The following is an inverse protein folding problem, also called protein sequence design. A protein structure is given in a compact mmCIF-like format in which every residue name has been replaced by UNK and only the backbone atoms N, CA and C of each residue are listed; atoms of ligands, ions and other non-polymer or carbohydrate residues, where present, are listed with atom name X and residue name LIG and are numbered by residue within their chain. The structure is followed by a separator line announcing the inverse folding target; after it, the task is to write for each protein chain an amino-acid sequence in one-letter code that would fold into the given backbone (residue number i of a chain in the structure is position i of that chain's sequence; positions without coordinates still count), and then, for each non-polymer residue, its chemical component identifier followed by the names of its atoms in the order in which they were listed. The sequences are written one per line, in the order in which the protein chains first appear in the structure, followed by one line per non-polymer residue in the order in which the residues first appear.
data_IF_967330816251
#
_entry.id   IF_967330816251
#
_cell.length_a   1.000
_cell.length_b   1.000
_cell.length_c   1.000
_cell.angle_alpha   90.00
_cell.angle_beta   90.00
_cell.angle_gamma   90.00
#
_symmetry.space_group_name_H-M   'P 1'
#
loop_
_entity.id
_entity.type
_entity.pdbx_description
1 polymer ?
#
# COMPACT_ATOMS: atom_id res chain seq x y z
N UNK A 1 -30.51 -5.16 11.40
CA UNK A 1 -30.01 -4.84 12.17
C UNK A 1 -28.20 -4.61 11.62
N UNK A 2 -28.44 -3.18 12.08
CA UNK A 2 -27.06 -2.59 11.69
C UNK A 2 -25.56 -2.92 12.59
N UNK A 3 -24.75 -3.48 11.91
CA UNK A 3 -23.89 -4.79 12.92
C UNK A 3 -23.45 -3.14 13.62
N UNK A 4 -22.66 -3.24 14.74
CA UNK A 4 -22.31 -2.59 15.52
C UNK A 4 -20.68 -2.08 14.90
N UNK A 5 -19.98 -1.08 14.15
CA UNK A 5 -19.33 -0.70 14.14
C UNK A 5 -18.10 -0.20 14.89
N UNK A 6 -17.16 -1.42 14.79
CA UNK A 6 -15.55 -1.42 15.74
C UNK A 6 -14.69 -0.38 15.00
N UNK A 7 -14.25 0.69 15.37
CA UNK A 7 -13.37 1.64 14.83
C UNK A 7 -11.54 1.62 15.09
N UNK A 8 -10.77 1.50 14.83
CA UNK A 8 -9.74 1.57 14.92
C UNK A 8 -8.53 2.87 14.86
N UNK A 9 -7.95 3.07 15.76
CA UNK A 9 -7.17 4.68 15.59
C UNK A 9 -6.04 3.91 16.35
N UNK A 10 -4.91 4.49 15.32
CA UNK A 10 -3.31 4.30 15.12
C UNK A 10 -2.96 5.52 15.22
N UNK A 11 -2.18 5.59 16.37
CA UNK A 11 -1.35 7.24 16.71
C UNK A 11 0.77 6.74 16.81
N UNK A 12 1.13 7.64 16.48
CA UNK A 12 2.44 7.66 16.44
C UNK A 12 3.49 8.21 15.29
N UNK A 13 4.07 7.89 15.30
CA UNK A 13 5.03 8.59 13.79
C UNK A 13 5.75 6.82 13.08
N UNK A 14 5.49 6.89 12.01
CA UNK A 14 5.44 5.76 11.42
C UNK A 14 7.47 5.18 11.64
N UNK A 15 7.79 3.99 11.76
CA UNK A 15 9.19 3.82 11.43
C UNK A 15 9.54 2.89 10.24
N UNK A 16 10.24 3.28 9.19
CA UNK A 16 10.23 2.52 7.82
C UNK A 16 11.81 2.08 7.98
N UNK A 17 12.52 1.52 9.35
CA UNK A 17 13.91 1.80 9.43
C UNK A 17 13.84 0.07 8.59
N UNK A 18 14.96 -0.58 7.91
CA UNK A 18 14.47 -1.92 7.83
C UNK A 18 14.17 -2.17 5.94
N UNK A 19 13.53 -1.41 5.57
CA UNK A 19 12.49 -1.03 4.37
C UNK A 19 10.86 -2.06 4.64
N UNK A 20 9.92 -1.31 5.64
CA UNK A 20 9.07 -2.75 5.99
C UNK A 20 8.05 -3.19 4.89
N UNK A 21 7.78 -4.30 4.99
CA UNK A 21 7.44 -4.91 3.93
C UNK A 21 5.64 -5.36 4.12
N UNK A 22 5.00 -5.04 3.86
CA UNK A 22 3.23 -4.93 3.27
C UNK A 22 2.80 -6.12 2.89
N UNK A 23 2.25 -7.17 3.53
CA UNK A 23 1.53 -8.38 3.25
C UNK A 23 0.13 -7.45 2.66
N UNK A 24 -0.79 -8.02 1.26
CA UNK A 24 -1.70 -7.99 0.27
C UNK A 24 -3.04 -8.18 1.14
N UNK A 25 -2.52 -9.14 1.60
CA UNK A 25 -4.11 -10.70 1.27
C UNK A 25 -4.66 -10.74 0.50
N UNK A 26 -4.46 -10.87 -0.66
CA UNK A 26 -4.59 -10.75 -2.01
C UNK A 26 -6.16 -9.30 -2.60
N UNK A 27 -5.79 -8.55 -1.24
CA UNK A 27 -6.48 -7.37 -1.41
C UNK A 27 -5.75 -5.93 -2.21
N UNK A 28 -6.27 -5.89 -3.20
CA UNK A 28 -6.03 -4.72 -4.16
C UNK A 28 -5.78 -3.26 -3.31
N UNK A 29 -6.99 -3.25 -2.73
CA UNK A 29 -6.94 -2.21 -1.29
C UNK A 29 -5.99 -1.86 -0.50
N UNK A 30 -5.42 -3.02 -0.17
CA UNK A 30 -4.37 -3.06 1.14
C UNK A 30 -2.97 -2.64 0.40
N UNK A 31 -2.71 -2.69 -1.09
CA UNK A 31 -1.84 -2.82 -1.72
C UNK A 31 -1.58 -1.13 -2.40
N UNK A 32 -2.72 -1.08 -2.65
CA UNK A 32 -2.72 0.72 -2.91
C UNK A 32 -2.80 1.61 -1.96
N UNK A 33 -3.03 1.50 -0.61
CA UNK A 33 -3.56 2.11 0.56
C UNK A 33 -2.36 2.08 1.16
N UNK A 34 -1.07 1.40 0.91
CA UNK A 34 0.13 1.58 1.17
C UNK A 34 1.31 2.03 0.35
N UNK A 35 0.90 1.85 -0.92
CA UNK A 35 1.79 2.91 -1.77
C UNK A 35 2.30 4.21 -1.58
N UNK A 36 1.46 4.94 -0.98
CA UNK A 36 2.23 6.41 -0.58
C UNK A 36 2.77 6.63 0.74
N UNK A 37 3.15 5.31 1.31
CA UNK A 37 3.90 5.65 2.24
C UNK A 37 4.91 5.68 2.06
N UNK A 38 5.39 5.34 0.98
CA UNK A 38 6.72 5.44 0.23
C UNK A 38 7.47 6.71 -0.08
N UNK A 39 6.23 7.57 -0.13
CA UNK A 39 6.89 9.18 0.43
C UNK A 39 7.61 9.49 1.75
N UNK A 40 7.60 8.85 2.53
CA UNK A 40 7.92 9.07 4.22
C UNK A 40 9.51 8.19 3.80
N UNK A 41 9.62 7.34 3.02
CA UNK A 41 11.13 6.24 3.00
C UNK A 41 10.49 4.91 1.79
N UNK A 42 11.45 3.77 1.45
CA UNK A 42 11.32 2.89 1.08
C UNK A 42 10.56 1.87 1.42
N UNK A 43 9.70 1.23 0.82
CA UNK A 43 8.83 -0.36 1.31
C UNK A 43 8.80 -0.94 0.29
N UNK A 44 8.49 -2.54 0.89
CA UNK A 44 7.99 -3.19 -0.22
C UNK A 44 6.54 -3.90 -0.23
N UNK A 45 5.88 -3.97 -0.97
CA UNK A 45 4.56 -4.41 -0.91
C UNK A 45 4.82 -5.77 -1.71
N UNK A 46 3.64 -7.03 -0.59
CA UNK A 46 4.04 -8.48 -0.75
C UNK A 46 2.84 -8.36 -2.44
N UNK A 47 2.91 -9.38 -3.41
CA UNK A 47 1.82 -10.20 -4.47
C UNK A 47 1.37 -8.43 -4.55
N UNK A 48 2.53 -7.43 -5.29
CA UNK A 48 1.75 -6.00 -6.28
C UNK A 48 0.97 -6.77 -7.38
N UNK A 49 1.06 -7.91 -7.79
CA UNK A 49 -0.14 -7.91 -9.02
C UNK A 49 -1.63 -7.92 -8.87
N UNK A 50 -2.13 -8.11 -7.24
CA UNK A 50 -3.48 -8.29 -6.95
C UNK A 50 -3.78 -6.41 -7.41
N UNK A 51 -3.49 -5.54 -7.56
CA UNK A 51 -4.14 -4.95 -8.40
C UNK A 51 -5.08 -4.43 -10.01
N UNK A 52 -3.90 -5.49 -10.83
CA UNK A 52 -4.05 -6.05 -12.24
C UNK A 52 -5.43 -5.98 -11.96
N UNK A 53 -6.15 -6.46 -11.70
CA UNK A 53 -7.92 -6.42 -12.15
C UNK A 53 -8.55 -5.02 -11.25
N UNK A 54 -8.34 -4.61 -10.79
CA UNK A 54 -8.93 -3.42 -10.38
C UNK A 54 -8.80 -2.11 -11.08
N UNK A 55 -6.83 -2.55 -11.05
CA UNK A 55 -6.62 -0.86 -11.80
C UNK A 55 -5.21 -1.19 -12.33
N UNK A 56 -5.14 -1.37 -13.46
CA UNK A 56 -4.13 -2.31 -14.48
C UNK A 56 -2.45 -1.58 -14.21
N UNK A 57 -3.06 -0.08 -14.43
CA UNK A 57 -2.07 0.86 -14.72
C UNK A 57 -1.67 1.21 -13.73
N UNK A 58 -1.72 1.12 -12.42
CA UNK A 58 -1.56 1.87 -11.26
C UNK A 58 0.06 2.09 -10.68
N UNK A 59 0.59 0.94 -10.96
CA UNK A 59 2.22 1.13 -10.69
C UNK A 59 2.89 1.79 -11.77
N UNK A 60 2.43 1.88 -13.42
CA UNK A 60 2.64 2.89 -13.75
C UNK A 60 2.42 4.15 -13.65
N UNK A 61 1.66 4.27 -13.65
CA UNK A 61 1.08 5.53 -13.31
C UNK A 61 1.58 6.61 -11.96
N UNK A 62 1.92 5.55 -10.82
CA UNK A 62 2.98 5.96 -9.79
C UNK A 62 4.16 6.52 -10.30
N UNK A 63 4.87 5.20 -11.13
CA UNK A 63 6.30 6.05 -11.89
C UNK A 63 5.59 7.51 -12.39
N UNK A 64 4.97 7.89 -13.05
CA UNK A 64 4.69 8.97 -13.92
C UNK A 64 4.48 10.14 -12.88
N UNK A 65 4.24 9.92 -11.94
CA UNK A 65 3.77 10.95 -10.60
C UNK A 65 5.30 11.00 -9.93
N UNK A 66 6.70 10.49 -10.44
CA UNK A 66 7.28 10.34 -9.54
C UNK A 66 8.23 9.78 -8.59
N UNK A 67 7.43 8.46 -8.71
CA UNK A 67 7.56 7.30 -7.34
C UNK A 67 8.67 6.17 -8.02
N UNK A 68 9.59 6.23 -7.79
CA UNK A 68 10.60 4.61 -8.17
C UNK A 68 9.85 3.39 -8.02
N UNK A 69 9.17 2.84 -8.38
CA UNK A 69 9.23 1.48 -8.29
C UNK A 69 9.59 0.25 -8.85
N UNK A 70 10.29 -0.38 -7.96
CA UNK A 70 11.26 -1.32 -8.20
C UNK A 70 10.69 -2.76 -8.15
N UNK A 71 10.76 -3.61 -9.08
CA UNK A 71 10.19 -5.03 -9.77
C UNK A 71 11.40 -6.02 -8.98
#
# INVERSE_FOLDING_TARGET
PSAEKEYFHTSGKANLEGFPTFATYEDHRMAMAFAPLALLGPIRIEDPMVVAKSYPNFWEDLKRIGFEVIA
#
